data_IF_173340853942
#
_entry.id   IF_173340853942
#
_cell.length_a   1.000
_cell.length_b   1.000
_cell.length_c   1.000
_cell.angle_alpha   90.00
_cell.angle_beta   90.00
_cell.angle_gamma   90.00
#
_symmetry.space_group_name_H-M   'P 1'
#
loop_
_entity.id
_entity.type
_entity.pdbx_description
1 polymer ?
#
# COMPACT_ATOMS: atom_id res chain seq x y z
N UNK A 1 5.08 12.28 -9.97
CA UNK A 1 4.60 11.19 -9.95
C UNK A 1 3.05 11.19 -10.13
N UNK A 2 3.28 10.17 -11.42
CA UNK A 2 1.36 10.12 -11.54
C UNK A 2 1.03 8.74 -10.98
N UNK A 3 0.22 8.70 -10.81
CA UNK A 3 -0.59 7.22 -9.76
C UNK A 3 -1.64 7.08 -10.97
N UNK A 4 -1.87 5.69 -10.86
CA UNK A 4 -2.80 4.82 -11.62
C UNK A 4 -3.36 4.12 -10.84
N UNK A 5 -4.41 3.25 -11.17
CA UNK A 5 -4.55 2.13 -10.12
C UNK A 5 -5.72 1.21 -11.03
N UNK A 6 -4.89 -0.18 -10.79
CA UNK A 6 -5.57 -1.23 -11.82
C UNK A 6 -7.36 -1.70 -11.01
N UNK A 7 -8.19 -1.89 -11.67
CA UNK A 7 -9.56 -2.70 -11.45
C UNK A 7 -9.51 -3.49 -10.04
N UNK A 8 -8.92 -4.09 -10.05
CA UNK A 8 -8.61 -5.24 -9.05
C UNK A 8 -7.97 -4.26 -7.57
N UNK A 9 -7.12 -3.50 -7.89
CA UNK A 9 -6.87 -2.56 -6.67
C UNK A 9 -8.18 -1.45 -5.93
N UNK A 10 -8.49 -0.67 -6.96
CA UNK A 10 -10.02 -0.04 -6.68
C UNK A 10 -10.99 -0.87 -6.13
N UNK A 11 -11.26 -1.98 -6.34
CA UNK A 11 -12.01 -2.67 -5.49
C UNK A 11 -11.58 -3.42 -4.26
N UNK A 12 -10.17 -3.48 -4.19
CA UNK A 12 -9.62 -3.79 -2.80
C UNK A 12 -9.79 -2.47 -1.85
N UNK A 13 -9.69 -1.80 -2.19
CA UNK A 13 -9.56 -0.48 -1.62
C UNK A 13 -10.88 -0.23 -1.24
N UNK A 14 -12.14 -0.53 -1.70
CA UNK A 14 -13.46 -0.07 -1.48
C UNK A 14 -13.98 -1.14 -0.62
N UNK A 15 -13.67 -2.26 -0.83
CA UNK A 15 -13.44 -3.62 0.27
C UNK A 15 -13.40 -3.04 1.97
N UNK A 16 -11.74 -2.42 1.65
CA UNK A 16 -11.17 -2.65 3.04
C UNK A 16 -11.21 -0.93 3.03
N UNK A 17 -12.13 -0.35 2.78
CA UNK A 17 -12.01 1.24 3.51
C UNK A 17 -10.77 1.79 3.29
N UNK A 18 -9.91 1.83 2.26
CA UNK A 18 -8.93 2.55 1.63
C UNK A 18 -9.01 3.28 1.10
N UNK A 19 -8.32 4.74 1.32
CA UNK A 19 -8.77 5.78 0.63
C UNK A 19 -7.61 6.27 -0.56
N UNK A 20 -7.65 6.68 -1.47
CA UNK A 20 -6.48 6.94 -2.37
C UNK A 20 -5.40 8.16 -1.67
N UNK A 21 -5.93 9.22 -0.76
CA UNK A 21 -5.37 9.74 -0.18
C UNK A 21 -4.40 8.87 1.24
N UNK A 22 -4.85 7.52 1.59
CA UNK A 22 -3.44 6.69 2.00
C UNK A 22 -2.90 6.33 1.38
N UNK A 23 -3.18 5.47 0.10
CA UNK A 23 -2.16 4.92 -0.95
C UNK A 23 -1.18 5.83 -0.91
N UNK A 24 -1.80 7.26 -1.70
CA UNK A 24 -0.23 8.17 -1.95
C UNK A 24 0.02 8.84 -0.88
N UNK A 25 0.20 8.93 -0.03
CA UNK A 25 0.76 9.20 1.85
C UNK A 25 1.73 8.08 1.83
N UNK A 26 1.27 6.74 1.62
CA UNK A 26 2.08 5.69 1.82
C UNK A 26 3.28 5.47 0.35
N UNK A 27 2.75 6.29 -0.84
CA UNK A 27 3.47 5.95 -1.62
C UNK A 27 4.81 6.93 -1.36
N UNK A 28 4.40 8.66 -1.15
CA UNK A 28 4.92 9.52 -0.79
C UNK A 28 5.64 9.60 0.04
N UNK A 29 5.82 9.20 1.10
CA UNK A 29 6.30 8.85 2.30
C UNK A 29 6.37 7.37 3.05
N UNK A 30 7.16 6.39 1.98
CA UNK A 30 7.25 4.94 2.98
C UNK A 30 7.57 4.62 4.35
N UNK A 31 6.82 3.79 5.00
CA UNK A 31 7.90 3.20 6.32
C UNK A 31 8.84 2.56 5.65
N UNK A 32 8.61 1.56 4.78
CA UNK A 32 9.77 1.30 3.95
C UNK A 32 9.27 0.51 2.44
N UNK A 33 9.99 0.42 1.46
CA UNK A 33 10.06 -0.12 0.57
C UNK A 33 11.11 -1.72 0.43
N UNK A 34 10.13 -3.02 -0.38
CA UNK A 34 10.49 -3.74 -0.44
C UNK A 34 10.29 -4.29 -2.01
N UNK A 35 11.38 -5.25 -2.58
CA UNK A 35 11.56 -5.67 -3.82
C UNK A 35 10.10 -7.03 -3.75
N UNK A 36 9.49 -6.45 -4.97
CA UNK A 36 8.64 -7.77 -4.79
C UNK A 36 8.72 -8.22 -6.48
N UNK A 37 7.61 -9.66 -7.08
CA UNK A 37 8.00 -10.03 -7.91
C UNK A 37 7.66 -9.45 -8.96
N UNK A 38 8.34 -10.24 -10.26
CA UNK A 38 8.20 -9.30 -11.93
C UNK A 38 8.45 -7.70 -11.87
N UNK A 39 9.79 -7.68 -11.25
CA UNK A 39 10.30 -5.80 -10.92
C UNK A 39 9.20 -4.93 -10.29
N UNK A 40 8.47 -5.54 -9.53
CA UNK A 40 7.31 -4.64 -8.68
C UNK A 40 7.75 -4.00 -7.66
N UNK A 41 7.48 -2.64 -6.77
CA UNK A 41 7.82 -2.79 -5.76
C UNK A 41 6.34 -2.76 -4.67
N UNK A 42 7.07 -3.33 -3.10
CA UNK A 42 5.71 -3.33 -2.44
C UNK A 42 6.39 -1.89 -1.43
N UNK A 43 5.26 -0.57 -1.27
CA UNK A 43 5.75 -0.17 -0.31
C UNK A 43 4.44 0.03 0.79
N UNK A 44 4.84 0.08 2.08
CA UNK A 44 4.19 0.13 3.71
C UNK A 44 3.99 1.32 4.38
N UNK A 45 2.97 1.29 4.51
CA UNK A 45 2.65 2.48 5.90
C UNK A 45 1.79 2.38 6.75
N UNK A 46 1.90 3.10 7.41
CA UNK A 46 0.65 3.20 8.66
C UNK A 46 -0.46 3.76 8.24
N UNK A 47 -1.63 2.92 8.48
CA UNK A 47 -2.88 3.63 9.05
C UNK A 47 -3.96 3.18 10.14
N UNK A 48 -4.78 4.17 10.19
CA UNK A 48 -5.53 4.19 11.37
C UNK A 48 -7.05 3.44 11.26
N UNK A 49 -7.42 2.68 11.81
CA UNK A 49 -8.80 1.53 11.70
C UNK A 49 -9.47 1.63 13.19
N UNK A 50 -10.49 2.35 13.16
CA UNK A 50 -11.35 1.94 14.68
C UNK A 50 -10.08 1.96 15.89
N UNK A 51 -9.12 3.05 15.60
CA UNK A 51 -8.86 3.10 16.96
C UNK A 51 -7.18 2.19 17.07
N UNK A 52 -7.35 1.31 16.07
CA UNK A 52 -6.02 0.31 15.60
C UNK A 52 -5.34 0.56 14.64
N UNK A 53 -3.84 0.43 14.54
CA UNK A 53 -2.82 0.30 13.70
C UNK A 53 -3.16 -0.30 13.10
N UNK A 54 -2.77 -0.20 11.30
CA UNK A 54 -2.84 -1.64 10.68
C UNK A 54 -1.21 -1.21 9.80
N UNK A 55 -1.17 -1.87 9.20
CA UNK A 55 -0.22 -1.71 8.10
C UNK A 55 -0.38 -1.94 6.82
N UNK A 56 -0.42 -0.89 6.11
CA UNK A 56 -0.91 -0.60 4.86
C UNK A 56 0.48 -0.85 3.46
N UNK A 57 0.04 -1.95 2.87
CA UNK A 57 1.13 -2.45 1.74
C UNK A 57 0.43 -2.30 0.67
N UNK A 58 1.36 -1.50 -0.24
CA UNK A 58 0.88 -1.12 -1.64
C UNK A 58 1.48 -1.65 -2.73
N UNK A 59 1.22 -2.46 -3.39
CA UNK A 59 2.12 -2.87 -4.68
C UNK A 59 1.86 -2.45 -5.90
N UNK A 60 2.96 -2.00 -6.39
CA UNK A 60 3.28 -0.99 -7.36
C UNK A 60 3.93 -1.61 -8.26
N UNK A 61 3.72 -0.86 -9.89
CA UNK A 61 4.57 -1.00 -11.20
C UNK A 61 5.30 0.56 -11.58
N UNK A 62 6.01 0.66 -12.28
CA UNK A 62 6.76 1.53 -12.64
C UNK A 62 7.25 2.69 -11.43
N UNK A 63 7.62 3.62 -12.20
CA UNK A 63 8.36 4.65 -11.14
C UNK A 63 8.23 6.40 -11.65
N UNK A 64 7.90 6.23 -13.13
CA UNK A 64 7.13 8.03 -13.04
C UNK A 64 5.98 7.74 -13.43
N UNK A 65 5.00 6.63 -14.06
CA UNK A 65 3.74 6.99 -13.73
C UNK A 65 4.20 5.31 -13.17
N UNK A 66 3.20 5.41 -11.78
CA UNK A 66 2.90 4.32 -10.91
C UNK A 66 1.31 3.84 -10.70
N UNK A 67 2.08 2.33 -11.09
CA UNK A 67 0.42 1.73 -11.00
C UNK A 67 0.30 0.85 -10.11
N UNK A 68 -0.50 1.19 -9.23
CA UNK A 68 -1.01 0.44 -7.82
C UNK A 68 -2.01 -0.75 -8.95
N UNK A 69 -1.08 -1.75 -8.55
CA UNK A 69 -1.89 -3.34 -8.83
C UNK A 69 -2.80 -3.78 -7.55
N UNK A 70 -2.34 -3.50 -6.22
CA UNK A 70 -3.11 -4.23 -5.65
C UNK A 70 -2.81 -3.49 -4.09
N UNK A 71 -3.90 -3.83 -3.42
CA UNK A 71 -3.54 -2.78 -1.70
C UNK A 71 -3.82 -4.27 -0.83
N UNK A 72 -3.55 -4.14 0.86
CA UNK A 72 -3.46 -5.08 1.60
C UNK A 72 -3.55 -4.54 2.96
N UNK A 73 -4.14 -4.62 3.97
CA UNK A 73 -3.84 -3.90 5.27
C UNK A 73 -4.30 -5.06 5.89
N UNK A 74 -2.98 -5.34 7.07
CA UNK A 74 -3.36 -5.61 8.50
C UNK A 74 -2.62 -5.75 9.72
N UNK A 75 -3.28 -6.29 10.84
CA UNK A 75 -2.97 -6.07 11.85
C UNK A 75 -1.93 -6.52 12.82
N UNK A 76 -1.21 -7.64 11.41
CA UNK A 76 -0.43 -8.79 11.44
C UNK A 76 0.96 -7.96 11.45
N UNK A 77 1.84 -7.38 11.29
CA UNK A 77 2.53 -6.35 10.97
C UNK A 77 3.73 -7.17 11.45
N UNK A 78 3.99 -7.93 12.35
CA UNK A 78 5.26 -7.99 13.07
C UNK A 78 5.52 -9.52 11.84
N UNK A 79 5.00 -10.05 11.24
CA UNK A 79 5.68 -11.36 9.94
C UNK A 79 5.75 -10.58 9.20
N UNK A 80 5.92 -9.06 8.92
CA UNK A 80 6.76 -8.49 8.08
C UNK A 80 7.78 -7.62 8.38
N UNK A 81 7.97 -7.63 9.59
CA UNK A 81 9.31 -7.83 9.88
C UNK A 81 9.23 -6.29 10.35
N UNK A 82 7.73 -5.97 10.89
CA UNK A 82 7.33 -3.87 11.03
C UNK A 82 7.00 -3.98 12.63
N UNK A 83 7.40 -3.40 13.29
CA UNK A 83 6.46 -2.54 14.61
C UNK A 83 6.53 -1.51 14.70
N UNK A 84 5.03 -0.85 15.28
CA UNK A 84 5.05 0.31 15.29
C UNK A 84 5.92 1.56 16.78
#
# INVERSE_FOLDING_TARGET
MQITYTQHALARMAERGISKGEVEATLAQPLRTVPANHGRTESQGWIERTGKRQLLRVLTEGDVVVLVITVMATSKFEKYGVTP
#
